data_IF_719422819561
#
_entry.id   IF_719422819561
#
_cell.length_a   1.000
_cell.length_b   1.000
_cell.length_c   1.000
_cell.angle_alpha   90.00
_cell.angle_beta   90.00
_cell.angle_gamma   90.00
#
_symmetry.space_group_name_H-M   'P 1'
#
loop_
_entity.id
_entity.type
_entity.pdbx_description
1 polymer ?
#
# COMPACT_ATOMS: atom_id res chain seq x y z
N UNK A 1 3.22 13.96 -3.75
CA UNK A 1 2.23 13.02 -4.36
C UNK A 1 1.97 11.83 -5.35
N UNK A 2 2.18 10.35 -5.11
CA UNK A 2 2.25 9.81 -5.76
C UNK A 2 0.77 8.97 -6.54
N UNK A 3 0.14 8.87 -7.63
CA UNK A 3 -0.96 8.12 -8.14
C UNK A 3 -0.54 7.50 -9.12
N UNK A 4 -1.75 6.14 -9.01
CA UNK A 4 -1.24 5.29 -10.13
C UNK A 4 -2.88 4.84 -10.30
N UNK A 5 -3.38 4.37 -11.52
CA UNK A 5 -4.58 3.67 -11.74
C UNK A 5 -4.48 2.18 -11.54
N UNK A 6 -4.88 1.67 -10.90
CA UNK A 6 -5.35 0.07 -11.00
C UNK A 6 -7.01 -0.21 -11.29
N UNK A 7 -6.67 -1.27 -11.70
CA UNK A 7 -8.19 -2.09 -11.92
C UNK A 7 -8.47 -3.46 -10.81
N UNK A 8 -9.43 -3.55 -10.51
CA UNK A 8 -10.00 -4.00 -9.07
C UNK A 8 -10.93 -5.10 -9.69
N UNK A 9 -10.65 -6.21 -9.81
CA UNK A 9 -12.06 -7.91 -9.90
C UNK A 9 -11.90 -8.59 -8.94
N UNK A 10 -12.59 -8.27 -7.62
CA UNK A 10 -12.94 -9.27 -6.54
C UNK A 10 -12.98 -10.68 -6.71
N UNK A 11 -14.03 -10.68 -7.97
CA UNK A 11 -14.56 -12.10 -8.61
C UNK A 11 -13.28 -12.70 -9.22
N UNK A 12 -11.89 -12.54 -9.53
CA UNK A 12 -10.81 -13.25 -9.41
C UNK A 12 -9.76 -13.64 -8.90
N UNK A 13 -9.97 -12.47 -7.30
CA UNK A 13 -8.80 -12.96 -6.39
C UNK A 13 -7.29 -12.59 -6.57
N UNK A 14 -7.14 -11.62 -7.79
CA UNK A 14 -5.68 -11.61 -8.13
C UNK A 14 -5.02 -10.21 -7.52
N UNK A 15 -4.75 -9.76 -6.88
CA UNK A 15 -4.19 -8.53 -6.50
C UNK A 15 -3.66 -7.53 -8.27
N UNK A 16 -3.80 -6.26 -8.13
CA UNK A 16 -3.32 -5.55 -9.15
C UNK A 16 -1.64 -5.52 -8.72
N UNK A 17 -0.54 -5.58 -9.60
CA UNK A 17 0.46 -5.39 -9.47
C UNK A 17 1.03 -3.82 -9.79
N UNK A 18 1.69 -3.27 -8.78
CA UNK A 18 2.33 -2.17 -8.89
C UNK A 18 3.16 -1.67 -7.64
N UNK A 19 4.68 -1.05 -8.02
CA UNK A 19 6.27 -1.20 -7.03
C UNK A 19 5.57 0.11 -6.65
N UNK A 20 6.05 0.54 -5.76
CA UNK A 20 6.08 1.77 -4.47
C UNK A 20 7.72 1.75 -4.84
N UNK A 21 7.96 3.65 -4.32
CA UNK A 21 9.40 3.97 -4.11
C UNK A 21 9.07 4.89 -2.86
N UNK A 22 9.69 4.79 -1.89
CA UNK A 22 9.72 5.59 -0.38
C UNK A 22 11.43 6.06 -0.28
N UNK A 23 11.51 7.12 0.21
CA UNK A 23 12.28 7.76 0.64
C UNK A 23 12.46 7.91 2.13
N UNK A 24 13.22 7.68 2.54
CA UNK A 24 13.63 7.56 4.31
C UNK A 24 13.25 9.05 5.39
N UNK A 25 12.87 8.85 5.60
CA UNK A 25 12.92 9.99 6.76
C UNK A 25 11.75 11.20 5.81
N UNK A 26 10.99 10.95 4.78
CA UNK A 26 10.52 11.75 4.22
C UNK A 26 8.53 11.18 4.68
N UNK A 27 7.71 12.14 4.62
CA UNK A 27 6.17 11.98 4.58
C UNK A 27 5.80 10.94 3.07
N UNK A 28 5.49 9.55 3.10
CA UNK A 28 5.03 9.12 1.96
C UNK A 28 3.20 8.71 1.66
N UNK A 29 3.07 8.98 0.85
CA UNK A 29 1.64 9.14 0.31
C UNK A 29 1.44 8.30 -1.45
N UNK A 30 0.50 7.35 -1.48
CA UNK A 30 0.41 6.97 -3.00
C UNK A 30 -1.01 6.81 -2.89
N UNK A 31 -1.80 7.26 -4.02
CA UNK A 31 -3.20 7.31 -3.99
C UNK A 31 -3.19 6.28 -5.52
N UNK A 32 -3.97 5.46 -4.84
CA UNK A 32 -4.62 4.18 -6.18
C UNK A 32 -5.94 4.79 -6.47
N UNK A 33 -6.08 5.33 -7.69
CA UNK A 33 -7.14 5.48 -8.71
C UNK A 33 -7.90 3.76 -9.58
N UNK A 34 -8.91 3.55 -8.40
CA UNK A 34 -9.68 1.85 -8.79
C UNK A 34 -10.28 2.06 -9.54
N UNK A 35 -10.41 0.97 -10.47
CA UNK A 35 -11.56 0.86 -11.83
C UNK A 35 -11.98 -0.76 -11.87
N UNK A 36 -13.33 -0.62 -12.12
CA UNK A 36 -13.21 -1.98 -11.99
C UNK A 36 -13.57 -2.62 -13.37
N UNK A 37 -13.82 -3.83 -13.88
CA UNK A 37 -13.33 -4.57 -15.07
C UNK A 37 -14.15 -3.54 -16.22
N UNK A 38 -14.90 -2.84 -16.36
CA UNK A 38 -15.40 -2.26 -16.95
C UNK A 38 -15.12 -0.47 -17.31
N UNK A 39 -14.00 -0.87 -16.59
CA UNK A 39 -13.46 0.58 -16.57
C UNK A 39 -14.18 1.73 -16.18
N UNK A 40 -14.89 1.56 -15.26
CA UNK A 40 -15.29 2.51 -14.27
C UNK A 40 -14.95 2.88 -13.06
N UNK A 41 -15.35 3.47 -12.59
CA UNK A 41 -14.49 4.09 -11.03
C UNK A 41 -15.48 2.90 -10.14
N UNK A 42 -14.55 2.29 -9.46
CA UNK A 42 -14.82 1.19 -8.14
C UNK A 42 -15.55 1.72 -7.32
N UNK A 43 -16.44 1.38 -6.82
CA UNK A 43 -17.50 2.36 -5.81
C UNK A 43 -16.55 0.84 -4.29
N UNK A 44 -16.05 1.91 -3.70
CA UNK A 44 -15.72 1.22 -2.22
C UNK A 44 -16.71 1.38 -1.26
N UNK A 45 -18.58 2.16 -1.43
CA UNK A 45 -18.93 2.13 -0.41
C UNK A 45 -18.90 0.95 0.75
N UNK A 46 -18.83 1.28 2.21
CA UNK A 46 -18.99 0.29 2.92
C UNK A 46 -17.67 -0.63 2.69
N UNK A 47 -16.62 -0.39 2.33
CA UNK A 47 -15.47 -1.10 2.32
C UNK A 47 -14.57 -0.73 3.00
N UNK A 48 -13.20 -1.27 3.97
CA UNK A 48 -12.13 -0.73 4.43
C UNK A 48 -11.21 -1.36 3.89
N UNK A 49 -9.86 -0.84 4.62
CA UNK A 49 -8.71 -1.06 3.99
C UNK A 49 -7.75 -1.60 4.60
N UNK A 50 -6.53 -2.23 4.62
CA UNK A 50 -5.52 -2.25 5.63
C UNK A 50 -4.61 -2.88 4.44
N UNK A 51 -2.61 -2.50 5.00
CA UNK A 51 -1.78 -2.89 4.00
C UNK A 51 -0.46 -2.54 5.09
N UNK A 52 0.41 -3.63 4.52
CA UNK A 52 1.71 -3.61 5.22
C UNK A 52 2.93 -4.20 4.53
N UNK A 53 4.09 -3.27 4.60
CA UNK A 53 5.20 -3.62 3.69
C UNK A 53 6.11 -4.62 5.06
N UNK A 54 6.81 -5.45 4.30
CA UNK A 54 7.72 -5.99 4.76
C UNK A 54 9.09 -6.69 4.19
N UNK A 55 10.17 -6.61 4.52
CA UNK A 55 11.05 -7.27 3.79
C UNK A 55 11.06 -8.88 3.27
N UNK A 56 10.29 -9.41 3.98
CA UNK A 56 10.19 -10.83 3.73
C UNK A 56 8.66 -11.60 4.22
N UNK A 57 7.97 -12.33 3.73
CA UNK A 57 6.47 -12.59 4.11
C UNK A 57 6.79 -14.26 4.40
N UNK A 58 7.95 -14.46 4.71
CA UNK A 58 8.20 -15.73 5.28
C UNK A 58 7.88 -15.92 6.73
N UNK A 59 7.96 -17.22 7.36
CA UNK A 59 8.12 -16.99 8.66
C UNK A 59 9.51 -16.75 9.41
N UNK A 60 9.04 -15.81 10.65
CA UNK A 60 10.25 -14.85 11.05
C UNK A 60 10.26 -13.58 10.51
N UNK A 61 9.34 -13.52 9.29
CA UNK A 61 9.32 -12.35 8.84
C UNK A 61 8.90 -11.02 9.59
N UNK A 62 9.33 -9.94 9.66
CA UNK A 62 8.95 -8.81 10.30
C UNK A 62 8.84 -8.33 11.88
N UNK A 63 9.76 -9.37 12.34
CA UNK A 63 10.07 -9.50 13.62
C UNK A 63 10.97 -8.18 14.75
N UNK A 64 11.45 -7.71 13.52
CA UNK A 64 11.72 -5.74 14.08
C UNK A 64 11.55 -4.84 13.12
N UNK A 65 11.24 -3.61 13.63
CA UNK A 65 10.53 -2.32 13.59
C UNK A 65 11.72 -2.05 12.22
N UNK A 66 12.72 -2.44 12.11
CA UNK A 66 13.72 -1.90 10.60
C UNK A 66 12.92 -2.74 9.44
N UNK A 67 12.12 -3.69 9.26
CA UNK A 67 11.75 -4.64 8.43
C UNK A 67 10.31 -4.57 8.13
N UNK A 68 9.82 -3.99 8.70
CA UNK A 68 8.53 -3.70 8.23
C UNK A 68 7.64 -2.71 9.03
N UNK A 69 6.71 -2.32 8.18
CA UNK A 69 5.83 -0.96 8.61
C UNK A 69 4.20 -1.25 8.36
N UNK A 70 3.47 -0.85 8.76
CA UNK A 70 1.56 -0.59 8.72
C UNK A 70 1.56 0.92 8.00
N UNK A 71 0.91 0.21 6.80
CA UNK A 71 0.57 1.57 6.23
C UNK A 71 -0.80 2.05 6.93
N UNK A 72 -1.28 3.72 6.80
CA UNK A 72 -2.16 4.09 7.10
C UNK A 72 -3.18 3.92 5.55
N UNK A 73 -4.18 3.03 6.22
CA UNK A 73 -5.19 3.19 4.72
C UNK A 73 -6.68 4.07 4.78
N UNK A 74 -6.86 4.68 3.60
CA UNK A 74 -7.87 5.66 3.84
C UNK A 74 -8.36 5.88 2.67
N UNK A 75 -10.32 5.54 2.86
CA UNK A 75 -10.79 5.34 1.19
C UNK A 75 -11.54 6.72 1.31
N UNK A 76 -10.57 7.67 0.24
CA UNK A 76 -10.84 8.90 0.34
C UNK A 76 -11.90 9.55 -0.41
N UNK A 77 -12.55 8.72 -0.86
CA UNK A 77 -13.56 8.90 -2.26
C UNK A 77 -14.68 7.72 -2.57
N UNK A 78 -14.98 7.04 -1.70
CA UNK A 78 -15.73 5.75 -2.25
C UNK A 78 -16.37 5.64 -3.70
N UNK A 79 -17.37 6.33 -3.98
CA UNK A 79 -17.84 6.71 -5.51
C UNK A 79 -16.95 6.72 -5.97
N UNK A 80 -16.25 7.46 -6.09
CA UNK A 80 -14.82 7.62 -7.15
C UNK A 80 -14.08 6.60 -7.13
N UNK A 81 -14.13 5.24 -6.34
CA UNK A 81 -12.67 4.50 -6.25
C UNK A 81 -11.26 4.95 -6.16
N UNK A 82 -11.42 5.83 -5.24
CA UNK A 82 -9.80 6.71 -5.07
C UNK A 82 -9.55 6.01 -3.23
N UNK A 83 -8.80 5.11 -3.11
CA UNK A 83 -7.97 4.42 -1.86
C UNK A 83 -6.71 5.27 -1.75
N UNK A 84 -6.07 5.48 -0.69
CA UNK A 84 -4.36 6.32 -0.25
C UNK A 84 -4.07 5.50 0.95
N UNK A 85 -2.62 4.86 0.88
CA UNK A 85 -1.76 4.32 1.79
C UNK A 85 -0.68 5.19 1.73
N UNK A 86 -0.66 5.76 2.97
CA UNK A 86 0.75 6.59 3.60
C UNK A 86 1.51 6.05 4.94
N UNK A 87 2.31 6.73 4.93
CA UNK A 87 3.77 6.54 6.32
C UNK A 87 4.22 7.60 6.44
N UNK A 88 4.25 8.31 7.79
CA UNK A 88 4.66 9.54 8.25
C UNK A 88 6.15 9.11 8.01
N UNK A 89 6.68 10.50 7.75
CA UNK A 89 8.45 10.63 8.43
C UNK A 89 8.85 9.72 9.36
N UNK A 90 8.52 9.47 10.51
CA UNK A 90 8.97 8.77 12.03
C UNK A 90 9.12 7.35 10.89
N UNK A 91 7.81 7.05 10.38
CA UNK A 91 7.62 5.44 9.81
C UNK A 91 8.78 5.19 8.77
N UNK A 92 8.71 5.88 7.54
CA UNK A 92 9.65 5.83 6.71
C UNK A 92 11.21 6.09 7.45
N UNK A 93 11.77 6.56 8.44
CA UNK A 93 13.09 6.90 8.79
C UNK A 93 13.53 5.31 9.50
N UNK A 94 12.62 4.72 10.29
CA UNK A 94 12.77 3.33 10.93
C UNK A 94 12.69 2.25 9.59
N UNK A 95 12.48 2.46 8.08
CA UNK A 95 12.95 1.51 7.68
C UNK A 95 14.54 1.53 7.08
N UNK A 96 14.98 0.15 7.35
CA UNK A 96 16.32 0.03 6.46
C UNK A 96 16.25 0.33 4.85
N UNK A 97 17.25 0.66 4.24
CA UNK A 97 17.09 0.89 2.79
C UNK A 97 17.23 -0.97 2.28
N UNK A 98 16.31 -0.88 1.31
CA UNK A 98 16.58 -1.96 0.58
C UNK A 98 15.38 -2.10 -0.11
N UNK A 99 15.04 -3.66 -0.66
CA UNK A 99 13.61 -3.95 -1.18
C UNK A 99 12.48 -4.52 -0.50
N UNK A 100 10.97 -4.20 -0.26
CA UNK A 100 10.12 -4.81 0.43
C UNK A 100 9.19 -5.22 -0.10
N UNK A 101 8.35 -6.05 0.39
CA UNK A 101 6.84 -6.52 -0.62
C UNK A 101 6.02 -5.70 0.12
N UNK A 102 4.95 -5.31 -0.18
CA UNK A 102 3.74 -4.85 0.13
C UNK A 102 2.20 -5.76 -0.33
N UNK A 103 1.17 -5.40 0.59
CA UNK A 103 0.15 -5.43 -0.35
C UNK A 103 -1.59 -4.78 0.47
N UNK A 104 -1.86 -4.51 0.38
CA UNK A 104 -3.05 -4.00 0.46
C UNK A 104 -4.46 -4.89 0.46
N UNK A 105 -5.35 -4.92 1.24
CA UNK A 105 -6.46 -5.66 1.29
C UNK A 105 -7.57 -4.56 1.38
N UNK A 106 -8.36 -4.96 0.94
CA UNK A 106 -9.99 -4.49 1.15
C UNK A 106 -10.90 -5.17 1.97
N UNK A 107 -11.87 -5.16 3.05
CA UNK A 107 -12.85 -5.50 3.33
C UNK A 107 -14.39 -4.91 3.33
N UNK A 108 -15.31 -5.87 2.34
CA UNK A 108 -16.59 -5.45 2.67
C UNK A 108 -16.94 -6.91 3.20
N UNK A 109 -18.42 -6.55 4.38
CA UNK A 109 -18.95 -7.43 5.29
C UNK A 109 -17.66 -8.13 6.02
N UNK A 110 -18.04 -9.40 5.57
CA UNK A 110 -17.14 -10.21 6.28
C UNK A 110 -16.31 -10.79 5.74
N UNK A 111 -15.93 -10.37 3.91
CA UNK A 111 -15.33 -10.77 3.12
C UNK A 111 -13.89 -9.68 2.92
N UNK A 112 -12.74 -10.22 2.57
CA UNK A 112 -11.04 -9.50 2.76
C UNK A 112 -10.92 -10.11 1.10
N UNK A 113 -10.08 -9.03 0.33
CA UNK A 113 -10.10 -9.27 -0.76
C UNK A 113 -8.47 -8.59 -0.88
N UNK A 114 -7.72 -8.90 -1.79
CA UNK A 114 -6.22 -8.66 -2.40
C UNK A 114 -6.63 -7.56 -3.68
N UNK A 115 -6.16 -6.23 -2.97
CA UNK A 115 -6.17 -5.08 -3.91
C UNK A 115 -5.04 -4.71 -4.90
N UNK A 116 -4.33 -4.35 -4.50
CA UNK A 116 -3.13 -4.11 -4.80
C UNK A 116 -1.84 -5.10 -3.94
N UNK A 117 -0.57 -5.73 -4.83
CA UNK A 117 0.32 -5.91 -4.30
C UNK A 117 1.72 -5.38 -5.30
N UNK A 118 2.78 -5.55 -4.46
CA UNK A 118 3.91 -5.85 -5.31
C UNK A 118 5.60 -5.42 -4.33
N UNK A 119 6.36 -4.84 -5.08
CA UNK A 119 7.58 -4.32 -4.34
C UNK A 119 8.20 -3.06 -3.71
N UNK A 120 8.45 -2.30 -2.76
CA UNK A 120 8.48 -1.81 -2.40
C UNK A 120 9.92 -1.11 -1.99
N UNK A 121 10.53 -0.02 -3.09
CA UNK A 121 11.75 0.51 -2.86
C UNK A 121 12.26 1.73 -2.12
N UNK A 122 13.35 1.11 -1.00
CA UNK A 122 13.10 1.93 0.33
C UNK A 122 15.03 2.42 -0.07
N UNK A 123 14.91 3.82 -0.13
CA UNK A 123 15.96 5.06 -0.86
C UNK A 123 16.29 5.48 0.87
N UNK A 124 17.45 5.72 1.28
CA UNK A 124 18.02 6.75 2.26
C UNK A 124 17.96 8.14 1.65
N UNK A 125 18.02 9.06 2.59
CA UNK A 125 17.77 10.75 1.74
C UNK A 125 19.29 11.15 2.63
N UNK A 126 19.70 12.21 2.32
CA UNK A 126 21.15 12.54 2.90
C UNK A 126 21.07 13.49 3.97
N UNK A 127 20.16 13.85 3.84
CA UNK A 127 19.37 15.38 5.42
C UNK A 127 18.48 14.40 6.15
N UNK A 128 17.53 13.29 6.46
CA UNK A 128 17.10 12.82 7.22
C UNK A 128 18.32 11.29 7.56
N UNK A 129 19.00 11.63 7.09
CA UNK A 129 19.81 9.57 7.23
C UNK A 129 20.59 10.20 8.73
N UNK A 130 20.86 9.15 9.82
CA UNK A 130 21.62 9.70 10.98
C UNK A 130 22.23 8.39 11.27
#
# INVERSE_FOLDING_TARGET
MASSTINFDPDSGVPYGANLTIYSGTDFTQTFNVKSTSNSAFNFTSYSGAGKLSKSIGIGASTGSDNYATFTVGITSALDGVLQVSLTDTQTKALDQGRYMYDVLVTVGSTTYPLVNGNVYVYNTVTQRT
#
